data_IF_206388972477
#
_entry.id   IF_206388972477
#
_cell.length_a   1.000
_cell.length_b   1.000
_cell.length_c   1.000
_cell.angle_alpha   90.00
_cell.angle_beta   90.00
_cell.angle_gamma   90.00
#
_symmetry.space_group_name_H-M   'P 1'
#
loop_
_entity.id
_entity.type
_entity.pdbx_description
1 polymer ?
#
# COMPACT_ATOMS: atom_id res chain seq x y z
N UNK A 1 10.42 21.83 -26.11
CA UNK A 1 9.60 22.23 -24.46
C UNK A 1 8.06 21.46 -24.39
N UNK A 2 7.70 21.03 -23.28
CA UNK A 2 6.46 20.59 -24.00
C UNK A 2 5.36 21.91 -23.38
N UNK A 3 4.03 22.00 -23.60
CA UNK A 3 2.93 22.76 -23.13
C UNK A 3 2.35 22.09 -22.13
N UNK A 4 2.04 23.86 -21.40
CA UNK A 4 1.07 23.37 -20.42
C UNK A 4 -0.32 21.91 -20.44
N UNK A 5 -0.60 22.38 -21.84
CA UNK A 5 -1.97 21.16 -22.78
C UNK A 5 -1.28 20.16 -22.57
N UNK A 6 0.37 19.75 -23.00
CA UNK A 6 0.81 18.75 -22.87
C UNK A 6 1.25 17.82 -21.65
N UNK A 7 1.21 18.24 -20.63
CA UNK A 7 1.55 17.83 -19.57
C UNK A 7 0.32 17.80 -18.65
N UNK A 8 -0.91 18.84 -18.99
CA UNK A 8 -2.26 18.08 -18.23
C UNK A 8 -2.82 17.20 -19.03
N UNK A 9 -2.19 17.16 -20.25
CA UNK A 9 -3.30 15.65 -21.03
C UNK A 9 -2.35 14.35 -20.61
N UNK A 10 -1.05 14.52 -20.24
CA UNK A 10 -0.29 13.66 -19.42
C UNK A 10 -0.79 13.39 -18.33
N UNK A 11 -0.86 13.73 -17.34
CA UNK A 11 -1.51 14.03 -15.95
C UNK A 11 -2.87 12.75 -16.13
N UNK A 12 -3.55 13.48 -17.21
CA UNK A 12 -4.94 12.69 -17.24
C UNK A 12 -4.86 11.12 -17.65
N UNK A 13 -4.27 11.24 -18.85
CA UNK A 13 -3.70 9.83 -19.12
C UNK A 13 -2.83 8.88 -17.83
N UNK A 14 -2.32 9.83 -17.30
CA UNK A 14 -1.34 9.08 -15.83
C UNK A 14 -2.62 8.58 -14.97
N UNK A 15 -3.47 9.51 -14.49
CA UNK A 15 -4.63 9.42 -13.86
C UNK A 15 -5.31 7.88 -14.46
N UNK A 16 -5.77 8.01 -15.55
CA UNK A 16 -6.50 6.94 -16.54
C UNK A 16 -6.12 5.65 -16.03
N UNK A 17 -4.93 6.11 -16.31
CA UNK A 17 -3.78 4.44 -16.20
C UNK A 17 -3.65 4.02 -14.36
N UNK A 18 -3.58 4.79 -14.20
CA UNK A 18 -3.59 4.40 -12.43
C UNK A 18 -4.87 3.88 -11.65
N UNK A 19 -6.38 5.03 -12.21
CA UNK A 19 -7.32 4.48 -11.66
C UNK A 19 -8.23 3.36 -12.21
N UNK A 20 -7.86 2.99 -13.15
CA UNK A 20 -8.93 2.44 -14.74
C UNK A 20 -8.07 0.99 -15.25
N UNK A 21 -6.48 1.10 -14.89
CA UNK A 21 -5.87 -0.31 -15.78
C UNK A 21 -5.12 -0.87 -15.19
N UNK A 22 -4.79 -0.43 -13.60
CA UNK A 22 -3.68 -1.02 -12.75
C UNK A 22 -4.36 -2.26 -11.70
N UNK A 23 -5.22 -1.78 -11.21
CA UNK A 23 -5.40 -2.98 -10.08
C UNK A 23 -6.87 -2.45 -9.28
N UNK A 24 -7.82 -3.60 -9.19
CA UNK A 24 -9.48 -3.13 -8.63
C UNK A 24 -9.54 -3.43 -6.75
N UNK A 25 -10.13 -2.79 -5.83
CA UNK A 25 -10.47 -3.54 -4.81
C UNK A 25 -11.77 -3.59 -4.42
N UNK A 26 -12.48 -5.09 -4.23
CA UNK A 26 -13.61 -5.44 -3.92
C UNK A 26 -14.18 -6.38 -2.62
N UNK A 27 -15.24 -6.06 -2.33
CA UNK A 27 -16.10 -6.55 -0.49
C UNK A 27 -16.59 -8.04 -1.24
N UNK A 28 -15.81 -9.14 -1.33
CA UNK A 28 -16.47 -10.33 -1.38
C UNK A 28 -17.62 -10.89 -0.37
N UNK A 29 -17.47 -9.97 0.97
CA UNK A 29 -18.41 -10.36 2.30
C UNK A 29 -18.07 -9.13 3.01
N UNK A 30 -18.98 -8.71 3.38
CA UNK A 30 -18.84 -7.55 5.38
C UNK A 30 -20.00 -8.10 5.96
N UNK A 31 -19.42 -8.12 6.88
CA UNK A 31 -21.08 -8.54 8.06
C UNK A 31 -20.96 -7.99 9.18
N UNK A 32 -21.41 -7.60 10.39
CA UNK A 32 -20.89 -7.13 11.52
C UNK A 32 -22.09 -8.41 12.55
N UNK A 33 -20.92 -8.87 13.06
CA UNK A 33 -20.51 -10.05 13.96
C UNK A 33 -20.65 -9.40 15.30
N UNK A 34 -21.69 -9.60 16.45
CA UNK A 34 -21.39 -8.84 17.45
C UNK A 34 -20.98 -6.79 17.63
N UNK A 35 -19.68 -6.97 18.21
CA UNK A 35 -19.35 -5.73 18.42
C UNK A 35 -17.95 -5.73 16.98
N UNK A 36 -17.49 -6.99 16.15
CA UNK A 36 -16.70 -7.02 14.78
C UNK A 36 -17.22 -6.29 13.41
N UNK A 37 -16.82 -5.53 12.81
CA UNK A 37 -16.56 -6.27 11.17
C UNK A 37 -15.75 -6.69 11.16
N UNK A 38 -16.44 -7.78 9.94
CA UNK A 38 -15.62 -8.94 9.39
C UNK A 38 -15.69 -8.63 7.87
N UNK A 39 -14.81 -8.44 6.98
CA UNK A 39 -14.61 -7.66 6.05
C UNK A 39 -13.70 -8.66 5.25
N UNK A 40 -14.33 -9.39 4.25
CA UNK A 40 -13.33 -10.58 3.22
C UNK A 40 -13.12 -9.19 1.73
N UNK A 41 -11.83 -8.78 1.75
CA UNK A 41 -11.24 -7.90 0.71
C UNK A 41 -10.54 -8.72 0.03
N UNK A 42 -10.96 -8.57 -1.56
CA UNK A 42 -9.89 -9.01 -2.40
C UNK A 42 -9.43 -8.10 -3.27
N UNK A 43 -8.33 -7.70 -3.72
CA UNK A 43 -7.49 -6.86 -4.39
C UNK A 43 -6.96 -7.51 -5.80
N UNK A 44 -7.66 -6.81 -7.18
CA UNK A 44 -6.56 -7.59 -8.07
C UNK A 44 -6.38 -6.82 -8.91
N UNK A 45 -4.99 -7.17 -9.69
CA UNK A 45 -4.17 -6.65 -10.33
C UNK A 45 -4.85 -6.68 -11.35
N UNK A 46 -5.03 -5.95 -12.19
CA UNK A 46 -5.06 -5.70 -14.04
C UNK A 46 -4.18 -5.26 -15.10
N UNK A 47 -2.61 -5.35 -14.38
CA UNK A 47 -1.18 -5.36 -15.30
C UNK A 47 -0.46 -6.45 -15.18
N UNK A 48 -0.52 -6.41 -16.64
CA UNK A 48 0.66 -7.84 -16.53
C UNK A 48 2.10 -7.68 -16.13
N UNK A 49 2.37 -7.10 -14.89
CA UNK A 49 3.37 -7.23 -14.27
C UNK A 49 2.78 -7.24 -12.61
N UNK A 50 4.24 -6.92 -12.25
CA UNK A 50 3.80 -6.74 -10.36
C UNK A 50 2.96 -5.15 -10.51
N UNK A 51 2.24 -5.27 -9.39
CA UNK A 51 1.69 -3.83 -8.71
C UNK A 51 1.57 -3.46 -7.57
N UNK A 52 2.54 -2.17 -7.41
CA UNK A 52 3.41 -1.29 -8.36
C UNK A 52 4.49 -1.84 -8.74
N UNK A 53 5.14 -1.83 -10.15
CA UNK A 53 6.22 -1.58 -10.86
C UNK A 53 7.01 -0.75 -10.92
N UNK A 54 8.56 -1.12 -11.21
CA UNK A 54 9.31 -0.02 -11.56
C UNK A 54 10.29 0.16 -10.50
N UNK A 55 10.24 1.83 -10.19
CA UNK A 55 11.46 1.96 -9.05
C UNK A 55 10.96 1.10 -7.84
N UNK A 56 11.71 0.98 -6.93
CA UNK A 56 11.35 0.31 -6.06
C UNK A 56 11.05 1.23 -4.32
N UNK A 57 10.63 2.59 -4.73
CA UNK A 57 10.01 3.46 -3.75
C UNK A 57 8.96 2.88 -4.13
N UNK A 58 8.03 2.63 -5.06
CA UNK A 58 6.69 2.42 -4.98
C UNK A 58 6.01 1.67 -3.78
N UNK A 59 4.40 1.92 -3.79
CA UNK A 59 4.04 1.30 -2.47
C UNK A 59 2.69 1.40 -2.98
N UNK A 60 1.87 0.72 -2.73
CA UNK A 60 0.62 0.41 -2.65
C UNK A 60 -0.19 -0.14 -1.26
N UNK A 61 -1.24 0.12 -0.88
CA UNK A 61 -1.83 -0.36 0.64
C UNK A 61 -2.98 0.21 0.52
N UNK A 62 -3.72 -1.17 1.21
CA UNK A 62 -5.02 -0.74 1.63
C UNK A 62 -5.47 0.08 2.91
N UNK A 63 -6.44 1.01 2.46
CA UNK A 63 -6.80 2.21 3.30
C UNK A 63 -8.25 1.76 4.25
N UNK A 64 -8.46 1.22 5.19
CA UNK A 64 -9.03 0.31 5.79
C UNK A 64 -10.32 1.30 6.87
N UNK A 65 -11.82 1.73 6.45
CA UNK A 65 -12.81 2.88 7.66
C UNK A 65 -13.81 2.35 7.73
N UNK A 66 -14.09 2.35 9.20
CA UNK A 66 -15.39 2.07 9.36
C UNK A 66 -16.03 3.20 9.77
N UNK A 67 -17.22 3.33 10.21
CA UNK A 67 -17.83 4.61 9.66
C UNK A 67 -18.90 4.57 10.42
N UNK A 68 -19.31 5.02 11.75
CA UNK A 68 -21.32 4.87 12.75
C UNK A 68 -22.08 5.70 12.08
N UNK A 69 -22.92 5.04 12.30
CA UNK A 69 -24.35 6.09 11.75
C UNK A 69 -24.68 7.54 12.15
N UNK A 70 -23.42 7.74 12.82
CA UNK A 70 -23.44 9.63 12.31
C UNK A 70 -22.38 9.99 11.63
N UNK A 71 -21.40 9.25 10.73
CA UNK A 71 -20.39 9.59 9.78
C UNK A 71 -19.21 9.92 10.55
N UNK A 72 -19.48 9.34 11.89
CA UNK A 72 -18.33 9.31 12.59
C UNK A 72 -16.70 8.01 12.82
N UNK A 73 -15.75 8.59 12.18
CA UNK A 73 -14.61 7.11 12.17
C UNK A 73 -14.45 6.63 13.32
N UNK A 74 -14.79 5.34 13.68
CA UNK A 74 -14.69 4.25 14.53
C UNK A 74 -13.30 3.14 14.56
N UNK A 75 -13.20 3.35 13.80
CA UNK A 75 -11.85 2.20 12.79
C UNK A 75 -11.36 3.07 11.88
N UNK A 76 -9.71 3.24 12.29
CA UNK A 76 -8.85 3.13 10.32
C UNK A 76 -7.59 2.45 10.95
N UNK A 77 -7.13 2.15 9.60
CA UNK A 77 -6.08 1.48 8.96
C UNK A 77 -5.29 1.91 8.38
N UNK A 78 -4.11 2.49 8.45
CA UNK A 78 -3.90 2.74 6.94
C UNK A 78 -4.14 4.17 6.75
N UNK A 79 -3.99 4.95 7.46
CA UNK A 79 -4.34 6.20 7.33
C UNK A 79 -2.58 6.70 6.85
N UNK A 80 -2.59 8.04 6.43
CA UNK A 80 -1.46 8.96 6.40
C UNK A 80 -1.25 10.01 6.37
N UNK A 81 -0.36 11.22 6.67
CA UNK A 81 0.32 11.91 6.55
C UNK A 81 0.64 12.62 5.86
N UNK A 82 0.91 14.73 5.31
CA UNK A 82 1.17 14.78 4.63
C UNK A 82 3.00 15.12 4.26
N UNK A 83 3.70 14.27 5.05
CA UNK A 83 5.11 13.96 4.33
C UNK A 83 4.94 12.75 3.35
N UNK A 84 3.63 11.99 3.64
CA UNK A 84 3.62 10.35 2.67
C UNK A 84 3.81 9.49 3.79
N UNK A 85 4.08 9.25 5.50
CA UNK A 85 4.43 8.18 6.07
C UNK A 85 2.95 7.96 6.09
N UNK A 86 2.81 6.53 6.09
CA UNK A 86 1.31 5.64 6.65
C UNK A 86 1.63 5.67 8.25
N UNK A 87 0.35 5.53 8.73
CA UNK A 87 0.28 5.56 10.12
C UNK A 87 0.10 4.35 10.25
N UNK A 88 0.59 3.35 11.42
CA UNK A 88 0.82 2.38 11.67
C UNK A 88 2.26 1.20 11.07
N UNK A 89 2.53 2.12 9.99
CA UNK A 89 3.64 1.44 9.50
C UNK A 89 5.72 0.92 9.97
N UNK A 90 5.40 0.11 10.35
CA UNK A 90 7.07 0.05 10.91
C UNK A 90 8.14 0.16 10.02
N UNK A 91 7.87 0.21 9.34
CA UNK A 91 9.75 1.25 8.37
C UNK A 91 9.31 2.13 8.48
N UNK A 92 8.24 3.23 8.48
CA UNK A 92 8.22 4.25 8.44
C UNK A 92 8.24 4.94 9.75
N UNK A 93 8.34 3.97 10.53
CA UNK A 93 8.68 4.43 12.22
C UNK A 93 9.97 4.32 12.63
N UNK A 94 10.65 3.30 11.80
CA UNK A 94 12.07 2.78 12.19
C UNK A 94 12.46 1.92 11.14
N UNK A 95 13.60 2.67 10.45
CA UNK A 95 14.32 2.52 9.25
C UNK A 95 15.07 1.21 9.10
N UNK A 96 15.01 0.35 10.10
CA UNK A 96 15.76 -1.02 10.40
C UNK A 96 14.39 -1.84 10.18
N UNK A 97 13.39 -1.63 10.65
CA UNK A 97 11.86 -2.76 10.64
C UNK A 97 11.05 -2.07 9.18
N UNK A 98 10.39 -3.59 8.87
CA UNK A 98 9.23 -3.35 7.89
C UNK A 98 8.02 -4.04 8.36
N UNK A 99 7.09 -3.61 7.80
CA UNK A 99 5.48 -3.78 7.72
C UNK A 99 5.60 -5.15 7.15
N UNK A 100 4.95 -6.24 7.66
CA UNK A 100 5.04 -7.77 7.16
C UNK A 100 3.86 -7.59 6.39
N UNK A 101 3.58 -8.67 6.13
CA UNK A 101 2.14 -9.22 5.14
C UNK A 101 1.53 -9.72 6.09
N UNK A 102 0.37 -9.19 6.30
CA UNK A 102 -0.47 -10.18 7.00
C UNK A 102 -1.78 -11.10 6.12
N UNK A 103 -1.76 -12.07 6.57
CA UNK A 103 -3.04 -12.80 6.54
C UNK A 103 -4.71 -12.58 6.72
N UNK A 104 -5.02 -11.22 7.89
CA UNK A 104 -5.68 -10.68 8.09
C UNK A 104 -5.25 -9.68 9.17
N UNK A 105 -5.99 -8.57 9.63
CA UNK A 105 -6.02 -7.37 9.64
C UNK A 105 -7.23 -7.20 10.97
N UNK A 106 -6.34 -7.21 12.29
CA UNK A 106 -7.30 -7.05 13.74
C UNK A 106 -6.80 -5.96 14.58
N UNK A 107 -5.88 -5.32 14.58
CA UNK A 107 -5.56 -4.07 14.78
C UNK A 107 -5.77 -2.93 14.18
N UNK A 108 -5.61 -1.88 14.44
CA UNK A 108 -5.59 -0.55 13.67
C UNK A 108 -4.33 -0.38 13.32
N UNK A 109 -2.80 -0.43 14.22
CA UNK A 109 -1.36 0.03 13.54
C UNK A 109 -1.12 -1.38 12.70
N UNK A 110 -2.17 -2.52 12.27
CA UNK A 110 -1.42 -3.05 11.20
C UNK A 110 -2.06 -2.71 9.53
N UNK A 111 -1.32 -2.42 8.79
CA UNK A 111 -1.25 -2.38 7.54
C UNK A 111 -0.67 -3.19 6.13
N UNK A 112 -1.94 -3.35 5.44
CA UNK A 112 -1.57 -4.51 4.07
C UNK A 112 -0.82 -3.74 3.17
N UNK A 113 0.90 -3.27 2.98
CA UNK A 113 1.06 -2.77 2.46
C UNK A 113 1.85 -3.90 1.22
N UNK A 114 1.64 -3.69 0.02
CA UNK A 114 2.38 -4.01 -1.27
C UNK A 114 3.87 -2.90 -1.77
N UNK A 115 4.72 -3.79 -1.30
CA UNK A 115 5.58 -3.00 -1.82
C UNK A 115 6.95 -4.08 -1.35
N UNK A 116 8.42 -3.35 -1.79
CA UNK A 116 9.46 -3.84 -1.86
C UNK A 116 10.43 -3.44 -0.98
N UNK A 117 11.12 -4.09 0.35
CA UNK A 117 11.94 -3.79 1.25
C UNK A 117 13.12 -4.45 0.63
N UNK A 118 13.96 -3.50 0.33
CA UNK A 118 15.17 -3.77 -0.20
C UNK A 118 16.00 -3.90 1.18
N UNK A 119 17.21 -5.35 1.35
CA UNK A 119 18.59 -5.39 2.02
C UNK A 119 19.74 -5.12 1.41
N UNK A 120 20.45 -5.50 1.88
CA UNK A 120 21.90 -4.39 1.86
C UNK A 120 23.11 -5.98 1.71
N UNK A 121 24.35 -6.08 1.32
CA UNK A 121 25.04 -7.48 1.71
C UNK A 121 25.28 -7.88 3.10
N UNK A 122 25.15 -6.76 3.64
CA UNK A 122 24.93 -7.45 5.64
C UNK A 122 23.78 -8.04 6.10
N UNK A 123 22.55 -7.92 4.97
CA UNK A 123 21.07 -7.89 5.38
C UNK A 123 20.51 -7.27 6.07
N UNK A 124 21.13 -5.61 6.47
CA UNK A 124 20.36 -4.57 6.55
C UNK A 124 19.15 -3.95 5.49
N UNK A 125 18.30 -3.39 5.94
CA UNK A 125 17.23 -2.59 5.26
C UNK A 125 18.19 -1.32 5.03
N UNK A 126 18.09 -0.96 3.15
CA UNK A 126 18.42 -0.48 2.56
C UNK A 126 17.60 0.33 1.25
N UNK A 127 17.72 1.65 1.24
CA UNK A 127 17.16 2.10 0.18
C UNK A 127 18.15 2.87 -0.80
N UNK A 128 19.13 2.70 -0.69
CA UNK A 128 20.49 2.90 -1.52
C UNK A 128 20.52 2.17 -2.88
N UNK A 129 20.11 1.89 -3.90
CA UNK A 129 20.22 0.96 -4.88
C UNK A 129 21.54 0.25 -5.38
N UNK A 130 22.39 0.88 -5.10
CA UNK A 130 23.70 0.00 -5.18
C UNK A 130 24.36 -0.34 -4.17
N UNK A 131 23.68 -0.87 -2.57
CA UNK A 131 23.81 -1.79 -1.85
C UNK A 131 22.86 -2.37 -1.52
N UNK A 132 21.34 -2.64 -2.83
CA UNK A 132 20.75 -3.43 -2.95
C UNK A 132 21.43 -5.03 -2.53
N UNK A 133 21.40 -6.04 -2.64
CA UNK A 133 22.09 -7.61 -2.55
C UNK A 133 20.68 -8.35 -2.64
N UNK A 134 19.30 -7.96 -2.15
CA UNK A 134 17.93 -8.74 -2.77
C UNK A 134 17.43 -7.68 -1.60
N UNK A 135 16.02 -9.08 -1.72
CA UNK A 135 14.89 -8.26 -0.98
C UNK A 135 14.06 -9.19 0.28
N UNK A 136 14.60 -8.17 1.35
CA UNK A 136 13.64 -8.48 2.91
C UNK A 136 11.99 -9.46 2.31
N UNK A 137 11.61 -8.13 1.81
CA UNK A 137 10.03 -8.44 1.26
C UNK A 137 9.84 -8.06 0.27
N UNK A 138 8.84 -8.83 -0.74
CA UNK A 138 8.86 -8.16 -2.30
C UNK A 138 7.21 -9.20 -2.27
N UNK A 139 6.09 -9.01 -1.93
CA UNK A 139 4.70 -9.01 -1.72
C UNK A 139 3.94 -7.73 -2.47
N UNK A 140 4.87 -7.05 -3.74
CA UNK A 140 4.19 -6.36 -4.77
C UNK A 140 2.86 -7.63 -5.18
N UNK A 141 1.58 -7.03 -5.91
CA UNK A 141 0.36 -7.73 -6.37
C UNK A 141 0.96 -8.59 -7.78
N UNK A 142 0.50 -9.77 -7.42
CA UNK A 142 1.06 -10.60 -8.64
C UNK A 142 0.21 -10.29 -9.86
N UNK A 143 0.26 -10.33 -11.03
CA UNK A 143 -0.29 -10.28 -12.16
C UNK A 143 -0.97 -11.94 -12.33
N UNK A 144 -1.91 -11.69 -13.38
CA UNK A 144 -2.56 -13.01 -13.37
C UNK A 144 -2.01 -14.29 -14.32
N UNK A 145 -2.12 -15.19 -14.02
CA UNK A 145 -1.09 -16.34 -14.07
C UNK A 145 0.35 -16.63 -13.42
N UNK A 146 0.55 -15.41 -12.69
CA UNK A 146 2.42 -15.15 -12.15
C UNK A 146 1.97 -16.60 -10.99
N UNK A 147 3.52 -17.51 -10.83
CA UNK A 147 3.67 -18.35 -9.90
C UNK A 147 4.46 -17.16 -8.96
N UNK A 148 4.34 -17.32 -7.20
CA UNK A 148 4.55 -17.24 -6.67
C UNK A 148 6.10 -17.44 -6.61
N UNK A 149 6.09 -18.69 -6.48
CA UNK A 149 7.76 -19.11 -6.08
C UNK A 149 8.49 -18.20 -7.75
N UNK A 150 8.41 -18.67 -8.44
CA UNK A 150 8.98 -18.42 -9.74
C UNK A 150 10.05 -18.69 -9.74
N UNK A 151 10.52 -19.60 -11.34
CA UNK A 151 11.85 -19.89 -11.81
C UNK A 151 13.17 -19.27 -11.46
N UNK A 152 12.98 -17.91 -11.44
CA UNK A 152 14.03 -16.93 -10.71
C UNK A 152 13.61 -16.52 -9.54
N UNK A 153 14.73 -16.35 -9.34
CA UNK A 153 14.83 -15.48 -7.84
C UNK A 153 14.80 -14.10 -7.65
N UNK A 154 15.01 -13.31 -8.80
CA UNK A 154 15.08 -12.07 -8.83
C UNK A 154 13.70 -11.62 -8.79
N UNK A 155 12.52 -12.54 -9.60
CA UNK A 155 11.07 -11.93 -9.19
C UNK A 155 10.27 -13.00 -8.40
N UNK A 156 10.94 -13.68 -8.09
CA UNK A 156 10.13 -14.33 -6.66
C UNK A 156 9.54 -13.50 -5.81
N UNK A 157 8.18 -14.27 -5.19
CA UNK A 157 7.59 -13.49 -3.89
C UNK A 157 8.64 -13.35 -3.07
N UNK A 158 8.75 -12.26 -2.21
CA UNK A 158 9.64 -12.90 -0.22
C UNK A 158 8.74 -12.31 0.44
N UNK A 159 8.85 -13.02 1.38
CA UNK A 159 8.72 -12.45 3.18
C UNK A 159 7.56 -13.53 3.09
N UNK A 160 6.20 -12.77 4.39
CA UNK A 160 5.31 -13.41 4.34
C UNK A 160 4.33 -13.96 3.52
N UNK A 161 4.14 -12.94 2.23
CA UNK A 161 3.40 -13.48 1.16
C UNK A 161 3.75 -14.64 0.39
N UNK A 162 4.64 -15.16 0.51
CA UNK A 162 5.35 -16.31 -0.41
C UNK A 162 4.45 -18.06 0.63
N UNK A 163 4.35 -17.69 1.90
CA UNK A 163 3.69 -18.76 2.24
C UNK A 163 2.19 -18.32 2.62
N UNK A 164 1.34 -17.47 2.32
CA UNK A 164 0.05 -16.82 2.38
C UNK A 164 -0.70 -17.43 0.93
N UNK A 165 -1.91 -18.19 1.26
CA UNK A 165 -2.34 -19.49 0.82
C UNK A 165 -3.48 -18.15 -0.28
N UNK A 166 -3.63 -16.83 0.29
CA UNK A 166 -4.85 -16.24 -0.29
C UNK A 166 -3.94 -15.48 -1.58
N UNK A 167 -2.85 -15.23 -1.37
CA UNK A 167 -2.05 -14.00 -1.83
C UNK A 167 -1.50 -14.61 -3.53
N UNK A 168 -2.25 -15.30 -4.12
CA UNK A 168 -1.92 -15.85 -5.22
C UNK A 168 -1.34 -14.79 -6.56
N UNK A 169 -1.15 -15.84 -7.98
CA UNK A 169 -1.16 -14.93 -9.21
C UNK A 169 -2.53 -13.87 -9.68
N UNK A 170 -2.44 -12.69 -9.61
CA UNK A 170 -3.64 -12.03 -9.79
C UNK A 170 -4.19 -10.85 -8.91
N UNK A 171 -3.35 -11.17 -7.78
CA UNK A 171 -4.21 -10.74 -6.63
C UNK A 171 -3.79 -10.75 -5.07
N UNK A 172 -4.61 -10.52 -3.84
CA UNK A 172 -4.39 -11.41 -2.93
C UNK A 172 -6.05 -10.83 -2.63
N UNK A 173 -6.12 -11.92 -1.20
CA UNK A 173 -7.59 -11.67 -0.30
C UNK A 173 -7.42 -11.29 1.12
N UNK A 174 -8.03 -10.24 1.50
CA UNK A 174 -7.37 -10.48 3.12
C UNK A 174 -8.30 -10.47 3.67
N UNK A 175 -8.72 -10.77 4.95
CA UNK A 175 -9.42 -10.46 5.93
C UNK A 175 -9.52 -9.37 7.23
N UNK A 176 -10.29 -8.38 6.90
CA UNK A 176 -10.30 -7.70 7.87
C UNK A 176 -11.62 -8.07 9.53
N UNK A 177 -10.99 -8.02 10.00
CA UNK A 177 -11.97 -8.84 11.79
C UNK A 177 -11.36 -7.42 13.22
N UNK A 178 -11.96 -6.13 12.92
CA UNK A 178 -12.01 -5.18 13.48
C UNK A 178 -13.28 -4.69 14.55
N UNK A 179 -12.93 -4.51 16.02
CA UNK A 179 -13.58 -4.26 17.16
C UNK A 179 -14.24 -2.55 16.86
N UNK A 180 -15.34 -2.26 16.80
CA UNK A 180 -16.07 -1.53 16.46
C UNK A 180 -16.74 -0.68 17.32
N UNK A 181 -16.39 -1.57 18.74
CA UNK A 181 -16.89 -1.17 20.06
C UNK A 181 -19.07 -0.65 20.39
N UNK A 182 -19.29 -0.35 20.45
CA UNK A 182 -20.41 0.38 20.94
C UNK A 182 -21.34 1.17 19.74
N UNK A 183 -20.53 1.00 18.49
CA UNK A 183 -20.65 1.69 17.19
C UNK A 183 -22.34 1.14 17.00
N UNK A 184 -23.05 2.46 16.63
CA UNK A 184 -24.69 2.05 16.30
C UNK A 184 -25.21 3.04 15.07
N UNK A 185 -25.89 2.10 14.62
CA UNK A 185 -26.73 2.77 13.38
C UNK A 185 -26.37 2.17 11.98
N UNK A 186 -26.53 2.28 10.90
CA UNK A 186 -25.88 1.70 10.07
C UNK A 186 -24.52 2.27 9.59
N UNK A 187 -23.64 1.18 9.77
CA UNK A 187 -22.60 1.17 10.13
C UNK A 187 -22.26 0.97 8.27
N UNK A 188 -20.58 1.93 7.80
CA UNK A 188 -20.55 2.50 6.49
C UNK A 188 -18.89 1.80 6.73
N UNK A 189 -18.91 0.84 6.12
CA UNK A 189 -17.14 0.00 5.55
C UNK A 189 -16.42 0.44 4.20
N UNK A 190 -15.76 1.11 4.53
CA UNK A 190 -14.81 1.23 2.90
C UNK A 190 -13.31 0.73 3.12
N UNK A 191 -13.40 0.20 1.87
CA UNK A 191 -11.60 0.37 1.58
C UNK A 191 -11.29 0.96 0.16
N UNK A 192 -10.11 1.72 0.41
CA UNK A 192 -9.56 2.23 -0.40
C UNK A 192 -7.84 1.53 -1.16
N UNK A 193 -7.47 1.02 -2.20
CA UNK A 193 -6.08 0.39 -2.27
C UNK A 193 -5.54 1.74 -3.08
N UNK A 194 -4.56 2.67 -2.05
CA UNK A 194 -3.68 3.70 -2.63
C UNK A 194 -2.83 3.39 -3.04
N UNK A 195 -2.44 4.46 -3.94
CA UNK A 195 -0.37 3.98 -4.06
C UNK A 195 -0.02 5.59 -3.96
N UNK A 196 1.19 5.36 -3.64
CA UNK A 196 2.01 6.60 -3.40
C UNK A 196 3.87 5.84 -4.42
N UNK A 197 4.29 7.12 -5.26
CA UNK A 197 5.17 6.67 -5.95
C UNK A 197 6.52 6.50 -5.00
N UNK A 198 6.87 7.66 -4.54
CA UNK A 198 7.94 7.87 -3.72
C UNK A 198 7.55 7.63 -1.96
N UNK A 199 7.69 6.21 -1.46
CA UNK A 199 7.57 6.08 0.16
C UNK A 199 8.48 7.00 1.06
N UNK A 200 8.03 6.97 2.28
CA UNK A 200 8.34 8.13 3.24
C UNK A 200 9.82 7.96 3.18
N UNK A 201 10.25 6.34 3.95
CA UNK A 201 11.99 6.05 3.86
C UNK A 201 12.85 6.54 2.60
N UNK A 202 12.22 6.21 1.39
CA UNK A 202 13.39 6.45 0.47
C UNK A 202 13.50 8.31 0.24
N UNK A 203 12.59 9.34 0.34
CA UNK A 203 12.90 10.27 0.98
C UNK A 203 13.67 10.61 1.99
N UNK A 204 12.82 10.34 3.24
CA UNK A 204 13.56 11.04 4.57
C UNK A 204 14.84 10.10 4.73
N UNK A 205 15.21 8.68 3.92
CA UNK A 205 16.64 8.68 4.36
C UNK A 205 17.57 9.42 3.58
N UNK A 206 17.34 10.21 2.76
CA UNK A 206 18.57 11.53 1.93
C UNK A 206 18.41 12.43 2.97
N UNK A 207 17.54 12.73 4.29
CA UNK A 207 18.16 13.66 4.79
C UNK A 207 19.13 13.51 6.25
N UNK A 208 19.42 12.18 5.78
CA UNK A 208 20.34 11.79 6.78
C UNK A 208 22.11 12.17 6.04
N UNK A 209 21.98 12.30 4.85
CA UNK A 209 23.25 12.47 3.91
C UNK A 209 23.25 13.90 3.49
N UNK A 210 24.31 14.48 2.98
CA UNK A 210 25.31 15.26 2.79
C UNK A 210 25.70 15.69 1.39
N UNK A 211 24.82 16.24 0.27
CA UNK A 211 25.30 16.40 -0.75
C UNK A 211 24.25 17.86 -1.81
N UNK A 212 25.04 18.47 -2.50
CA UNK A 212 24.40 19.57 -2.97
C UNK A 212 23.15 19.15 -3.73
N UNK A 213 22.93 18.16 -4.21
CA UNK A 213 22.06 17.43 -5.13
C UNK A 213 20.70 16.73 -4.31
N UNK A 214 20.98 16.16 -2.71
CA UNK A 214 20.38 15.90 -2.39
C UNK A 214 19.42 17.41 -1.35
N UNK A 215 20.35 18.05 -1.28
CA UNK A 215 19.54 19.13 -0.62
C UNK A 215 18.51 19.75 -1.48
N UNK A 216 19.13 19.97 -3.23
CA UNK A 216 17.93 20.41 -3.74
C UNK A 216 16.95 19.58 -4.17
N UNK A 217 16.99 17.98 -4.23
CA UNK A 217 15.87 17.61 -4.29
C UNK A 217 14.95 17.55 -2.96
N UNK A 218 15.74 17.66 -1.55
CA UNK A 218 14.55 17.73 -0.58
C UNK A 218 14.30 18.73 -0.75
N UNK A 219 14.55 20.44 -0.82
CA UNK A 219 13.76 21.52 -1.28
C UNK A 219 12.46 21.30 -1.91
N UNK A 220 12.49 20.28 -2.93
CA UNK A 220 11.49 20.40 -4.02
C UNK A 220 10.52 19.36 -3.19
N UNK A 221 10.88 18.18 -2.43
CA UNK A 221 10.22 17.14 -1.88
C UNK A 221 9.27 18.04 -0.71
N UNK A 222 9.83 19.20 0.04
CA UNK A 222 9.07 19.67 1.39
C UNK A 222 8.07 21.28 0.46
N UNK A 223 8.15 20.96 -0.74
CA UNK A 223 7.36 21.91 -1.12
C UNK A 223 6.09 21.33 -1.87
N UNK A 224 6.13 20.03 -1.75
CA UNK A 224 4.90 19.39 -2.68
C UNK A 224 4.48 18.29 -1.66
N UNK A 225 2.82 18.37 -1.37
CA UNK A 225 2.70 16.97 -0.44
C UNK A 225 3.18 15.54 -1.32
N UNK A 226 3.19 15.02 -0.19
CA UNK A 226 3.19 13.27 -0.94
C UNK A 226 2.37 12.51 -0.88
N UNK A 227 1.47 12.59 -1.16
CA UNK A 227 -0.30 12.30 -0.81
C UNK A 227 -0.14 11.27 -1.88
N UNK A 228 -1.19 9.92 -1.02
CA UNK A 228 -1.36 8.22 -1.90
C UNK A 228 -2.46 9.16 -2.97
N UNK A 229 -2.68 8.06 -4.08
CA UNK A 229 -3.55 8.52 -5.04
C UNK A 229 -4.34 7.20 -4.59
N UNK A 230 -5.92 7.64 -4.67
CA UNK A 230 -6.70 6.48 -4.32
C UNK A 230 -6.82 5.52 -6.29
N UNK A 231 -6.19 4.18 -5.98
CA UNK A 231 -6.41 3.46 -7.42
C UNK A 231 -7.94 2.94 -7.82
N UNK A 232 -8.18 2.33 -5.87
CA UNK A 232 -9.53 1.85 -6.61
C UNK A 232 -10.28 2.00 -5.06
N UNK A 233 -11.25 1.90 -5.36
CA UNK A 233 -12.29 2.09 -3.76
C UNK A 233 -13.82 1.08 -3.97
N UNK A 234 -14.02 0.64 -2.90
CA UNK A 234 -15.62 0.47 -2.34
C UNK A 234 -16.11 0.67 -1.10
N UNK A 235 -17.30 0.80 -0.63
CA UNK A 235 -18.03 1.22 0.06
C UNK A 235 -19.39 0.06 0.75
N UNK A 236 -19.68 -0.15 1.27
CA UNK A 236 -20.82 -0.95 1.72
C UNK A 236 -21.18 -0.82 3.35
N UNK A 237 -22.60 -0.24 3.46
CA UNK A 237 -23.86 -0.30 4.11
C UNK A 237 -24.50 -1.29 4.90
N UNK A 238 -23.44 -1.98 6.05
CA UNK A 238 -23.79 -2.94 7.22
C UNK A 238 -25.37 -2.61 7.84
N UNK A 239 -26.28 -2.74 8.27
CA UNK A 239 -27.05 -2.86 9.13
C UNK A 239 -27.52 -4.03 10.53
N UNK A 240 -27.45 -3.20 11.39
CA UNK A 240 -28.13 -4.49 12.33
C UNK A 240 -28.88 -5.49 11.93
#
# INVERSE_FOLDING_TARGET
TASSENFDAAIERTLNQLQNNSATVEFEDVRLSGTRIIADIVVSNLAGHKFPTGYPSRRAWLHFTVLDGSGQTVFESGGFNEDGSIVGNDNDADPALWEQHYLAIVESNQVQIYETILRDSEGDITTALLHAAGYRKDNRLLPDGFEKKSPYEDIAVRGGAMEDDDFQGGGDSIQYAVDIGSAAGTITVKVELLYQTISYRWADNLRAKDADEIQRFLRYIDTVPNLPMVIASTSVEVGN
#
